data_IF_705017425927
#
_entry.id   IF_705017425927
#
_cell.length_a   1.000
_cell.length_b   1.000
_cell.length_c   1.000
_cell.angle_alpha   90.00
_cell.angle_beta   90.00
_cell.angle_gamma   90.00
#
_symmetry.space_group_name_H-M   'P 1'
#
loop_
_entity.id
_entity.type
_entity.pdbx_description
1 polymer ?
#
# COMPACT_ATOMS: atom_id res chain seq x y z
N UNK A 1 7.37 7.63 -13.77
CA UNK A 1 6.88 8.93 -13.29
C UNK A 1 8.42 10.12 -13.40
N UNK A 2 7.54 11.33 -13.62
CA UNK A 2 8.79 12.55 -13.08
C UNK A 2 9.35 12.19 -11.71
N UNK A 3 10.45 12.75 -11.42
CA UNK A 3 11.00 12.55 -9.76
C UNK A 3 9.94 13.82 -9.34
N UNK A 4 9.75 13.16 -8.22
CA UNK A 4 8.99 13.92 -6.63
C UNK A 4 9.69 15.15 -6.59
N UNK A 5 10.98 15.18 -6.64
CA UNK A 5 11.59 16.69 -6.44
C UNK A 5 11.74 17.34 -6.92
N UNK A 6 11.16 17.10 -8.22
CA UNK A 6 11.21 18.14 -9.90
C UNK A 6 10.06 18.36 -9.96
N UNK A 7 9.03 18.13 -9.28
CA UNK A 7 7.84 18.19 -9.46
C UNK A 7 6.68 19.57 -8.79
N UNK A 8 6.74 20.60 -9.02
CA UNK A 8 5.98 21.72 -8.54
C UNK A 8 4.98 21.21 -7.69
N UNK A 9 4.83 22.62 -6.41
CA UNK A 9 3.70 22.00 -5.32
C UNK A 9 2.42 22.09 -6.32
N UNK A 10 1.79 22.33 -7.26
CA UNK A 10 0.84 22.25 -8.09
C UNK A 10 0.61 20.79 -8.14
N UNK A 11 1.73 20.35 -9.14
CA UNK A 11 1.88 18.88 -9.75
C UNK A 11 1.94 17.76 -8.82
N UNK A 12 2.50 18.32 -7.71
CA UNK A 12 2.68 17.37 -6.31
C UNK A 12 1.26 17.20 -5.83
N UNK A 13 0.34 18.05 -5.37
CA UNK A 13 -0.92 18.25 -5.06
C UNK A 13 -1.47 17.34 -5.71
N UNK A 14 -1.58 17.15 -6.92
CA UNK A 14 -2.37 16.51 -8.49
C UNK A 14 -2.12 15.01 -7.98
N UNK A 15 -1.09 14.75 -8.50
CA UNK A 15 -0.14 13.48 -8.21
C UNK A 15 -1.23 12.26 -6.70
N UNK A 16 -0.72 13.66 -5.39
CA UNK A 16 -1.56 12.69 -4.29
C UNK A 16 -2.83 13.06 -4.28
N UNK A 17 -3.66 14.09 -5.12
CA UNK A 17 -5.05 14.14 -5.36
C UNK A 17 -5.43 12.43 -6.24
N UNK A 18 -4.58 12.60 -7.28
CA UNK A 18 -4.98 10.95 -7.91
C UNK A 18 -5.06 9.91 -7.03
N UNK A 19 -3.66 10.15 -6.04
CA UNK A 19 -3.33 8.57 -5.65
C UNK A 19 -4.28 8.16 -4.37
N UNK A 20 -4.45 9.32 -3.38
CA UNK A 20 -6.05 8.95 -2.53
C UNK A 20 -7.34 8.68 -2.80
N UNK A 21 -7.51 8.85 -4.24
CA UNK A 21 -8.49 8.69 -5.06
C UNK A 21 -8.24 7.41 -5.82
N UNK A 22 -7.80 6.23 -5.85
CA UNK A 22 -7.57 5.32 -6.24
C UNK A 22 -8.37 4.30 -6.01
N UNK A 23 -8.99 3.57 -7.12
CA UNK A 23 -10.26 2.70 -6.55
C UNK A 23 -10.27 1.53 -5.39
N UNK A 24 -8.67 1.42 -5.17
CA UNK A 24 -8.19 0.67 -3.55
C UNK A 24 -8.80 0.99 -2.34
N UNK A 25 -9.64 2.46 -2.28
CA UNK A 25 -9.66 2.75 -1.22
C UNK A 25 -11.44 2.86 -1.41
N UNK A 26 -11.75 2.55 -2.43
CA UNK A 26 -13.17 2.24 -2.36
C UNK A 26 -13.85 0.94 -2.35
N UNK A 27 -12.67 -0.10 -3.08
CA UNK A 27 -12.72 -1.42 -2.71
C UNK A 27 -12.59 -1.86 -1.41
N UNK A 28 -11.40 -0.98 -0.40
CA UNK A 28 -11.14 -1.58 0.92
C UNK A 28 -12.78 -0.97 1.69
N UNK A 29 -13.28 0.07 1.63
CA UNK A 29 -14.50 0.50 2.20
C UNK A 29 -15.76 -0.82 1.84
N UNK A 30 -16.16 -1.19 0.59
CA UNK A 30 -16.94 -2.40 0.34
C UNK A 30 -16.37 -3.22 0.95
N UNK A 31 -15.55 -3.45 1.51
CA UNK A 31 -14.80 -4.66 1.87
C UNK A 31 -14.87 -4.98 3.34
N UNK A 32 -14.75 -3.86 3.95
CA UNK A 32 -15.36 -3.33 5.45
C UNK A 32 -16.51 -3.23 5.39
N UNK A 33 -17.75 -3.33 5.14
CA UNK A 33 -18.82 -2.99 4.77
C UNK A 33 -19.46 -4.66 4.72
N UNK A 34 -19.12 -5.14 3.81
CA UNK A 34 -19.12 -6.86 3.67
C UNK A 34 -18.73 -7.37 4.83
N UNK A 35 -18.03 -7.08 5.76
CA UNK A 35 -16.86 -7.79 6.58
C UNK A 35 -17.72 -7.37 8.02
N UNK A 36 -18.43 -5.96 8.12
CA UNK A 36 -19.07 -5.48 9.38
C UNK A 36 -20.74 -6.37 9.59
N UNK A 37 -21.26 -7.18 8.79
CA UNK A 37 -22.09 -8.10 7.87
C UNK A 37 -21.82 -9.62 7.47
N UNK A 38 -22.89 -9.86 8.40
CA UNK A 38 -23.12 -11.86 7.97
C UNK A 38 -23.01 -11.79 5.88
N UNK A 39 -22.50 -11.21 5.67
CA UNK A 39 -21.97 -10.95 4.13
C UNK A 39 -21.79 -12.84 4.02
N UNK A 40 -21.88 -13.21 2.88
CA UNK A 40 -21.83 -14.35 2.02
C UNK A 40 -19.93 -14.66 1.88
N UNK A 41 -19.23 -16.12 1.69
CA UNK A 41 -18.11 -16.34 1.74
C UNK A 41 -17.98 -15.78 0.08
N UNK A 42 -19.39 -15.73 -0.85
CA UNK A 42 -19.18 -15.61 -2.41
C UNK A 42 -19.78 -14.02 -2.72
N UNK A 43 -19.93 -13.25 -1.89
CA UNK A 43 -19.94 -11.86 -1.91
C UNK A 43 -18.61 -11.38 -1.29
N UNK A 44 -17.84 -12.05 -0.25
CA UNK A 44 -16.40 -11.44 0.70
C UNK A 44 -15.44 -11.92 -0.73
N UNK A 45 -15.34 -13.20 -1.12
CA UNK A 45 -14.54 -13.59 -2.56
C UNK A 45 -14.40 -12.79 -3.38
N UNK A 46 -15.68 -12.09 -3.96
CA UNK A 46 -15.63 -11.06 -5.22
C UNK A 46 -15.00 -10.01 -4.63
N UNK A 47 -15.02 -9.27 -3.96
CA UNK A 47 -14.95 -8.01 -3.19
C UNK A 47 -13.48 -8.22 -2.68
N UNK A 48 -13.11 -9.23 -2.39
CA UNK A 48 -11.59 -9.72 -2.36
C UNK A 48 -11.03 -9.57 -3.51
N UNK A 49 -11.51 -9.58 -4.84
CA UNK A 49 -10.33 -10.16 -5.77
C UNK A 49 -10.65 -8.44 -6.78
N UNK A 50 -11.21 -8.03 -6.41
CA UNK A 50 -11.66 -6.47 -6.69
C UNK A 50 -10.42 -5.66 -5.90
N UNK A 51 -10.38 -5.91 -4.14
CA UNK A 51 -9.65 -5.21 -3.43
C UNK A 51 -8.05 -5.45 -4.14
N UNK A 52 -7.83 -7.11 -4.40
CA UNK A 52 -6.67 -7.45 -5.09
C UNK A 52 -6.01 -6.95 -6.12
N UNK A 53 -7.05 -6.41 -7.17
CA UNK A 53 -6.56 -6.14 -8.43
C UNK A 53 -6.42 -4.82 -8.38
N UNK A 54 -6.77 -3.52 -7.23
CA UNK A 54 -7.00 -2.36 -7.37
C UNK A 54 -5.48 -2.66 -6.44
N UNK A 55 -5.49 -3.59 -5.73
CA UNK A 55 -4.19 -3.06 -4.85
C UNK A 55 -2.76 -3.08 -5.87
N UNK A 56 -2.63 -4.21 -7.03
CA UNK A 56 -2.06 -4.60 -7.99
C UNK A 56 -1.83 -3.26 -8.90
N UNK A 57 -2.85 -2.68 -9.04
CA UNK A 57 -2.53 -1.51 -9.96
C UNK A 57 -1.88 -0.22 -9.38
N UNK A 58 -2.45 -0.09 -7.66
CA UNK A 58 -1.54 0.89 -7.29
C UNK A 58 -0.04 0.45 -6.57
N UNK A 59 0.26 -1.13 -6.73
CA UNK A 59 1.56 -1.31 -6.96
C UNK A 59 2.57 -0.70 -8.18
N UNK A 60 1.77 -1.04 -9.20
CA UNK A 60 2.27 -0.99 -10.20
C UNK A 60 2.92 0.87 -10.92
N UNK A 61 1.84 1.52 -9.97
CA UNK A 61 1.60 2.94 -10.19
C UNK A 61 3.18 3.38 -9.42
N UNK A 62 3.15 3.03 -7.93
CA UNK A 62 4.60 3.33 -6.69
C UNK A 62 5.61 2.95 -7.28
N UNK A 63 5.65 2.20 -7.82
CA UNK A 63 6.92 1.39 -8.48
C UNK A 63 7.10 1.92 -9.28
N UNK A 64 6.51 2.92 -9.99
CA UNK A 64 7.00 3.70 -11.07
C UNK A 64 8.08 4.67 -10.90
N UNK A 65 8.29 5.22 -9.45
CA UNK A 65 9.51 6.02 -9.17
C UNK A 65 10.64 5.32 -8.83
N UNK A 66 11.29 6.26 -8.78
CA UNK A 66 12.98 5.51 -9.14
C UNK A 66 13.93 6.05 -8.19
N UNK A 67 13.07 7.40 -7.80
CA UNK A 67 13.90 7.90 -6.47
C UNK A 67 13.49 7.21 -4.92
N UNK A 68 14.32 6.84 -3.78
CA UNK A 68 13.92 7.06 -2.33
C UNK A 68 13.26 8.27 -1.69
N UNK A 69 12.14 7.14 -1.38
CA UNK A 69 10.99 8.80 -0.91
C UNK A 69 11.56 9.01 0.72
N UNK A 70 12.45 8.33 1.26
CA UNK A 70 12.99 8.88 2.37
C UNK A 70 14.20 9.97 2.28
N UNK A 71 15.12 10.03 1.01
CA UNK A 71 15.60 10.98 0.69
C UNK A 71 15.69 12.55 0.83
N UNK A 72 16.08 12.77 2.19
CA UNK A 72 16.11 14.66 2.52
C UNK A 72 14.55 15.07 3.72
N UNK A 73 14.84 13.98 4.11
CA UNK A 73 13.95 14.06 5.91
C UNK A 73 15.04 14.80 6.76
N UNK A 74 14.48 15.30 7.78
CA UNK A 74 15.66 15.51 8.90
C UNK A 74 16.24 14.65 9.32
N UNK A 75 17.53 14.10 9.59
CA UNK A 75 17.74 12.80 9.87
C UNK A 75 17.53 12.73 11.58
N UNK A 76 17.12 13.96 13.09
CA UNK A 76 17.13 13.72 13.96
C UNK A 76 15.67 13.83 14.20
N UNK A 77 14.55 14.28 13.49
CA UNK A 77 13.10 14.05 13.70
C UNK A 77 13.08 13.02 14.08
N UNK A 78 11.61 12.42 14.71
CA UNK A 78 11.22 11.20 15.76
C UNK A 78 10.85 10.62 14.85
N UNK A 79 10.01 11.28 13.14
CA UNK A 79 9.46 10.68 12.45
C UNK A 79 10.64 10.08 11.60
N UNK A 80 11.49 11.08 11.04
CA UNK A 80 12.50 10.33 10.15
C UNK A 80 13.07 8.93 10.67
N UNK A 81 13.48 8.97 12.29
CA UNK A 81 13.85 7.58 12.90
C UNK A 81 12.88 6.85 12.99
N UNK A 82 11.49 6.54 13.06
CA UNK A 82 10.42 6.28 12.54
C UNK A 82 10.91 5.23 11.10
N UNK A 83 10.34 5.88 9.99
CA UNK A 83 10.20 5.78 8.50
C UNK A 83 11.45 4.84 8.20
N UNK A 84 13.04 5.55 8.92
CA UNK A 84 14.16 4.75 8.89
C UNK A 84 14.17 3.11 9.19
N UNK A 85 13.22 3.33 10.45
CA UNK A 85 13.63 2.06 11.09
C UNK A 85 12.50 0.59 10.23
N UNK A 86 11.31 1.39 9.78
CA UNK A 86 10.80 0.57 8.84
C UNK A 86 11.52 0.15 7.88
N UNK A 87 12.30 1.27 6.85
CA UNK A 87 13.22 1.07 5.89
C UNK A 87 14.37 -0.11 5.96
N UNK A 88 15.01 0.10 7.11
CA UNK A 88 15.94 -0.86 7.36
C UNK A 88 15.30 -2.34 7.70
N UNK A 89 13.77 -2.28 8.59
CA UNK A 89 13.60 -3.68 8.39
C UNK A 89 12.88 -4.02 6.81
N UNK A 90 12.14 -3.45 6.12
CA UNK A 90 11.99 -3.73 4.77
C UNK A 90 13.38 -4.48 3.89
N UNK A 91 14.31 -3.19 3.72
CA UNK A 91 15.60 -4.33 2.79
C UNK A 91 15.73 -5.34 3.82
N UNK A 92 15.67 -5.25 5.19
CA UNK A 92 16.44 -6.48 5.56
C UNK A 92 15.58 -8.21 5.39
N UNK A 93 14.35 -7.82 5.37
CA UNK A 93 13.38 -8.55 5.31
C UNK A 93 13.10 -9.14 3.87
N UNK A 94 12.96 -7.94 2.94
CA UNK A 94 12.95 -8.60 1.80
C UNK A 94 13.40 -9.19 0.62
N UNK A 95 13.26 -10.49 0.03
CA UNK A 95 13.59 -11.34 -1.30
C UNK A 95 13.79 -10.85 -2.31
N UNK A 96 12.18 -9.81 -2.76
CA UNK A 96 12.17 -9.62 -3.97
C UNK A 96 13.24 -8.53 -4.71
N UNK A 97 13.42 -8.94 -5.93
CA UNK A 97 13.73 -7.16 -6.26
C UNK A 97 12.44 -6.72 -6.93
N UNK A 98 12.57 -5.25 -7.30
CA UNK A 98 11.26 -4.55 -7.94
C UNK A 98 10.91 -5.17 -9.23
N UNK A 99 11.45 -6.02 -10.07
CA UNK A 99 12.16 -6.56 -11.00
C UNK A 99 10.43 -8.12 -11.00
N UNK A 100 11.24 -8.82 -9.94
CA UNK A 100 10.42 -9.60 -9.37
C UNK A 100 8.71 -9.64 -9.19
N UNK A 101 8.56 -8.44 -8.12
CA UNK A 101 7.31 -7.65 -7.75
C UNK A 101 6.35 -7.31 -8.90
N UNK A 102 6.77 -7.15 -10.03
CA UNK A 102 6.59 -6.29 -11.25
C UNK A 102 5.99 -7.95 -12.18
N UNK A 103 6.76 -8.45 -12.08
CA UNK A 103 6.62 -9.87 -12.84
C UNK A 103 5.91 -10.64 -12.37
N UNK A 104 5.32 -11.19 -10.85
CA UNK A 104 4.34 -11.62 -9.97
C UNK A 104 3.00 -11.04 -9.73
N UNK A 105 2.53 -9.51 -10.03
CA UNK A 105 1.80 -8.89 -10.41
C UNK A 105 0.62 -9.09 -11.78
N UNK A 106 2.01 -9.45 -12.96
CA UNK A 106 1.76 -9.99 -14.16
C UNK A 106 1.53 -11.84 -14.14
N UNK A 107 1.21 -12.19 -12.94
CA UNK A 107 1.11 -13.65 -12.75
C UNK A 107 2.13 -14.27 -13.26
N UNK A 108 3.66 -13.64 -13.41
CA UNK A 108 4.86 -14.71 -13.76
C UNK A 108 5.29 -14.90 -12.48
N UNK A 109 5.37 -16.22 -12.03
CA UNK A 109 6.12 -16.45 -10.88
C UNK A 109 7.36 -17.20 -11.01
N UNK A 110 8.29 -17.01 -10.12
CA UNK A 110 9.43 -18.06 -10.56
C UNK A 110 9.65 -19.24 -9.52
N UNK A 111 10.50 -20.31 -10.19
CA UNK A 111 10.33 -22.00 -9.52
C UNK A 111 10.47 -21.83 -8.08
N UNK A 112 11.48 -20.45 -7.58
CA UNK A 112 12.22 -20.17 -6.41
C UNK A 112 10.94 -19.56 -5.52
N UNK A 113 9.88 -19.62 -6.01
CA UNK A 113 8.88 -18.46 -5.44
C UNK A 113 8.51 -19.62 -4.41
N UNK A 114 8.20 -18.50 -3.06
CA UNK A 114 7.03 -19.28 -1.84
C UNK A 114 6.31 -19.89 -2.57
N UNK A 115 5.45 -20.82 -2.10
CA UNK A 115 4.70 -21.40 -2.85
C UNK A 115 3.45 -21.48 -1.42
N UNK A 116 2.77 -20.78 -1.26
CA UNK A 116 1.93 -21.13 0.17
C UNK A 116 1.34 -22.02 0.13
N UNK A 117 1.60 -22.43 2.04
CA UNK A 117 1.09 -23.86 2.47
C UNK A 117 0.06 -24.06 2.13
N UNK A 118 -1.03 -23.34 2.16
CA UNK A 118 -2.81 -23.52 1.97
C UNK A 118 -3.40 -21.92 1.28
N UNK A 119 -4.09 -22.50 0.47
CA UNK A 119 -4.78 -21.69 -0.91
C UNK A 119 -5.74 -20.43 0.10
N UNK A 120 -6.06 -19.74 -0.47
CA UNK A 120 -6.84 -18.62 0.11
C UNK A 120 -8.50 -19.22 0.21
N UNK A 121 -8.48 -20.45 -1.06
CA UNK A 121 -9.87 -20.88 -1.49
C UNK A 121 -10.06 -21.65 -0.17
N UNK A 122 -8.82 -22.44 0.50
CA UNK A 122 -9.43 -23.68 1.21
C UNK A 122 -8.84 -22.98 2.76
N UNK A 123 -9.20 -21.60 2.93
CA UNK A 123 -9.43 -21.03 4.20
C UNK A 123 -10.59 -21.75 4.83
N UNK A 124 -10.91 -22.04 5.88
CA UNK A 124 -12.59 -21.74 6.57
C UNK A 124 -13.05 -20.59 6.65
N UNK A 125 -14.17 -20.53 7.20
CA UNK A 125 -14.89 -18.72 7.02
C UNK A 125 -13.97 -18.08 7.89
N UNK A 126 -14.07 -18.65 9.26
CA UNK A 126 -13.41 -17.50 10.17
C UNK A 126 -11.70 -17.34 9.90
N UNK A 127 -11.26 -18.26 9.59
CA UNK A 127 -9.81 -17.99 9.19
C UNK A 127 -9.87 -16.80 8.56
N UNK A 128 -10.36 -17.00 7.01
CA UNK A 128 -10.90 -16.01 5.69
C UNK A 128 -11.28 -14.86 5.92
N UNK A 129 -12.51 -14.59 6.88
CA UNK A 129 -12.84 -13.28 7.55
C UNK A 129 -11.35 -12.54 8.29
N UNK A 130 -10.85 -13.25 8.78
CA UNK A 130 -10.29 -12.81 9.62
C UNK A 130 -8.72 -12.27 8.89
N UNK A 131 -8.48 -12.90 7.87
CA UNK A 131 -7.56 -12.54 6.73
C UNK A 131 -7.71 -11.73 6.04
N UNK A 132 -9.37 -11.15 5.36
CA UNK A 132 -9.53 -10.10 5.27
C UNK A 132 -10.02 -8.75 5.87
N UNK A 133 -10.14 -9.13 6.70
CA UNK A 133 -10.05 -7.87 8.60
C UNK A 133 -8.55 -7.68 8.60
N UNK A 134 -7.49 -8.61 8.10
CA UNK A 134 -5.97 -8.09 8.90
C UNK A 134 -5.43 -7.42 7.28
N UNK A 135 -5.93 -7.59 6.04
CA UNK A 135 -5.62 -6.67 5.24
C UNK A 135 -5.98 -5.26 4.68
N UNK A 136 -7.52 -5.30 5.45
CA UNK A 136 -8.47 -3.69 5.42
C UNK A 136 -8.22 -2.92 6.73
N UNK A 137 -7.21 -3.49 7.34
CA UNK A 137 -6.72 -2.70 8.60
C UNK A 137 -5.13 -2.21 8.82
N UNK A 138 -4.99 -2.59 7.93
CA UNK A 138 -3.43 -1.94 7.39
C UNK A 138 -2.83 -0.95 7.41
N UNK A 139 -1.96 -0.23 8.31
CA UNK A 139 -1.56 1.36 8.42
C UNK A 139 -1.66 2.44 7.37
N UNK A 140 -1.76 1.70 6.06
CA UNK A 140 -1.76 2.33 4.69
C UNK A 140 -3.08 2.88 4.26
N UNK A 141 -4.11 2.50 5.17
CA UNK A 141 -5.26 3.02 4.72
C UNK A 141 -5.04 4.26 6.22
N UNK A 142 -5.08 4.39 7.46
CA UNK A 142 -4.92 5.29 8.12
C UNK A 142 -4.26 6.22 7.67
N UNK A 143 -2.97 6.48 7.13
CA UNK A 143 -2.22 7.46 6.48
C UNK A 143 -2.62 8.00 5.26
N UNK A 144 -3.55 7.11 4.15
CA UNK A 144 -3.86 7.56 3.61
C UNK A 144 -5.13 8.81 3.89
N UNK A 145 -5.64 8.19 4.79
CA UNK A 145 -7.07 9.41 5.46
C UNK A 145 -6.16 10.67 6.11
N UNK A 146 -4.89 10.55 6.67
CA UNK A 146 -4.36 11.63 7.04
C UNK A 146 -4.05 12.58 6.16
N UNK A 147 -3.35 12.11 4.68
CA UNK A 147 -3.09 12.50 3.52
C UNK A 147 -4.43 12.97 2.80
N UNK A 148 -5.47 12.63 2.72
CA UNK A 148 -7.00 13.38 2.50
C UNK A 148 -7.17 14.50 3.26
N UNK A 149 -6.84 14.54 4.53
CA UNK A 149 -6.99 15.60 5.43
C UNK A 149 -6.36 16.57 5.32
N UNK A 150 -5.21 16.60 4.64
CA UNK A 150 -4.04 17.37 4.22
C UNK A 150 -4.38 18.24 2.87
N UNK A 151 -4.91 17.54 2.05
CA UNK A 151 -5.28 17.99 0.50
C UNK A 151 -6.57 18.86 0.90
N UNK A 152 -7.57 18.34 2.06
CA UNK A 152 -8.49 19.83 1.99
C UNK A 152 -7.95 20.71 2.20
N UNK A 153 -6.69 21.13 3.61
CA UNK A 153 -6.38 21.67 3.77
C UNK A 153 -5.74 22.75 2.87
N UNK A 154 -4.63 23.79 4.06
CA UNK A 154 -3.92 24.57 3.39
C UNK A 154 -2.41 24.05 3.79
N UNK A 155 -2.05 22.41 3.37
CA UNK A 155 -1.01 22.04 3.66
C UNK A 155 0.23 22.98 2.82
N UNK A 156 1.41 23.13 3.52
CA UNK A 156 2.63 23.17 3.03
C UNK A 156 3.01 21.93 1.77
N UNK A 157 3.85 21.92 1.01
CA UNK A 157 4.43 21.57 0.32
C UNK A 157 5.19 19.74 1.07
N UNK A 158 5.76 20.82 1.78
CA UNK A 158 6.60 20.04 3.06
C UNK A 158 5.74 19.13 3.71
N UNK A 159 4.79 19.42 4.27
CA UNK A 159 3.55 18.42 5.06
C UNK A 159 3.24 17.39 3.91
N UNK A 160 2.72 17.87 3.13
CA UNK A 160 2.17 16.43 1.77
C UNK A 160 3.23 15.75 1.27
N UNK A 161 4.49 16.32 1.12
CA UNK A 161 5.71 15.60 0.97
C UNK A 161 6.55 14.36 2.31
N UNK A 162 5.93 14.56 3.65
CA UNK A 162 6.32 14.05 4.37
C UNK A 162 5.17 12.96 4.66
N UNK A 163 3.62 13.36 4.45
CA UNK A 163 2.72 12.66 4.82
C UNK A 163 2.53 11.13 3.34
N UNK A 164 2.98 11.94 2.40
CA UNK A 164 3.42 10.90 1.14
C UNK A 164 4.99 9.58 1.45
N UNK A 165 5.55 10.01 2.15
CA UNK A 165 6.71 9.38 2.94
C UNK A 165 6.33 8.15 3.51
N UNK A 166 5.36 8.85 4.87
CA UNK A 166 4.48 8.09 5.67
C UNK A 166 4.04 6.57 5.15
N UNK A 167 3.05 7.26 3.76
CA UNK A 167 2.38 6.32 2.72
C UNK A 167 3.03 5.58 2.12
N UNK A 168 3.62 5.43 1.71
CA UNK A 168 4.54 4.98 0.43
C UNK A 168 5.76 3.83 1.50
N UNK A 169 5.79 4.48 2.72
CA UNK A 169 6.64 3.25 3.81
C UNK A 169 5.62 2.74 4.48
N UNK A 170 3.98 2.91 4.76
CA UNK A 170 3.40 2.08 4.86
C UNK A 170 2.75 1.05 3.56
N UNK A 171 2.66 1.43 2.90
CA UNK A 171 2.71 0.71 1.28
C UNK A 171 3.56 -0.11 1.52
N UNK A 172 4.89 0.00 1.50
CA UNK A 172 6.06 -1.15 1.14
C UNK A 172 6.07 -1.92 2.55
N UNK A 173 5.79 -1.63 3.98
CA UNK A 173 5.07 -2.31 4.61
C UNK A 173 4.34 -3.69 4.57
N UNK A 174 3.03 -3.51 3.90
CA UNK A 174 2.16 -3.93 3.35
C UNK A 174 2.34 -5.16 2.26
N UNK A 175 3.45 -4.47 1.37
CA UNK A 175 4.01 -5.22 0.35
C UNK A 175 4.76 -6.35 0.92
N UNK A 176 5.71 -6.37 1.95
CA UNK A 176 6.27 -6.49 2.50
C UNK A 176 5.82 -7.84 3.48
N UNK A 177 4.48 -7.75 4.05
CA UNK A 177 3.35 -8.53 4.68
C UNK A 177 2.57 -10.02 3.25
N UNK A 178 3.17 -9.04 2.53
CA UNK A 178 2.09 -10.14 1.45
C UNK A 178 3.10 -10.91 0.42
N UNK A 179 4.24 -10.62 0.52
CA UNK A 179 5.76 -11.61 0.29
C UNK A 179 5.94 -12.67 1.24
N UNK A 180 5.47 -12.81 2.08
CA UNK A 180 5.93 -13.70 3.11
C UNK A 180 4.79 -15.10 3.13
#
# INVERSE_FOLDING_TARGET
>A
MKNIAEMSPVEFRKLLDTLVNEELFKSRERLVELLATDSSREELDTEFMEFHGDYEDLGFWLETYTQDPLKGLDPHASLTKKLKRHRDYILANRKTTRKERIYRRMGVYLESDPKPEKKVIELPPDEYRQLLYNLVTQELFAVREGLVALLAGDASFEELNVAFREFFVAYELLELALET
#
